data_IF_486596843215
#
_entry.id   IF_486596843215
#
_cell.length_a   1.000
_cell.length_b   1.000
_cell.length_c   1.000
_cell.angle_alpha   90.00
_cell.angle_beta   90.00
_cell.angle_gamma   90.00
#
_symmetry.space_group_name_H-M   'P 1'
#
loop_
_entity.id
_entity.type
_entity.pdbx_description
1 polymer ?
#
# COMPACT_ATOMS: atom_id res chain seq x y z
N UNK A 1 -21.53 -21.56 7.41
CA UNK A 1 -21.39 -21.16 6.38
C UNK A 1 -22.06 -22.24 5.27
N UNK A 2 -23.04 -21.49 4.38
CA UNK A 2 -23.64 -22.82 3.24
C UNK A 2 -23.37 -23.13 1.91
N UNK A 3 -23.70 -24.05 0.91
CA UNK A 3 -23.34 -23.63 -0.51
C UNK A 3 -23.57 -22.74 -1.19
N UNK A 4 -24.48 -22.23 -0.56
CA UNK A 4 -25.18 -20.58 -1.34
C UNK A 4 -24.38 -19.75 -0.99
N UNK A 5 -23.32 -19.77 -0.03
CA UNK A 5 -22.03 -18.44 0.03
C UNK A 5 -20.78 -19.06 -0.70
N UNK A 6 -21.19 -20.13 -0.76
CA UNK A 6 -19.89 -20.46 -1.67
C UNK A 6 -19.89 -20.37 -3.12
N UNK A 7 -20.88 -20.61 -3.74
CA UNK A 7 -21.18 -20.52 -4.88
C UNK A 7 -21.49 -18.69 -5.04
N UNK A 8 -22.32 -18.12 -4.24
CA UNK A 8 -21.89 -16.47 -4.53
C UNK A 8 -20.54 -15.88 -4.29
N UNK A 9 -19.57 -16.39 -3.59
CA UNK A 9 -18.40 -16.55 -3.27
C UNK A 9 -17.20 -16.22 -4.87
N UNK A 10 -18.12 -17.86 -5.53
CA UNK A 10 -16.90 -17.86 -6.59
C UNK A 10 -17.68 -17.13 -7.74
N UNK A 11 -18.68 -16.91 -7.65
CA UNK A 11 -19.18 -15.61 -8.65
C UNK A 11 -18.36 -14.48 -8.33
N UNK A 12 -18.29 -13.88 -7.60
CA UNK A 12 -17.86 -12.73 -7.46
C UNK A 12 -16.14 -13.08 -7.87
N UNK A 13 -15.56 -13.80 -7.14
CA UNK A 13 -14.09 -14.28 -7.99
C UNK A 13 -14.07 -14.15 -9.41
N UNK A 14 -14.89 -14.80 -9.90
CA UNK A 14 -14.86 -14.45 -11.49
C UNK A 14 -15.29 -13.23 -12.42
N UNK A 15 -15.69 -12.77 -11.47
CA UNK A 15 -15.89 -11.16 -11.95
C UNK A 15 -14.88 -10.24 -11.84
N UNK A 16 -14.50 -10.45 -10.32
CA UNK A 16 -12.72 -10.45 -10.78
C UNK A 16 -11.94 -10.74 -11.81
N UNK A 17 -11.77 -12.10 -11.66
CA UNK A 17 -10.69 -12.92 -12.58
C UNK A 17 -11.45 -12.06 -13.80
N UNK A 18 -12.42 -12.14 -14.49
CA UNK A 18 -12.66 -10.91 -15.61
C UNK A 18 -11.95 -9.39 -15.87
N UNK A 19 -11.89 -8.76 -14.75
CA UNK A 19 -11.63 -7.25 -14.66
C UNK A 19 -9.92 -7.69 -14.67
N UNK A 20 -9.10 -8.60 -14.28
CA UNK A 20 -7.83 -8.24 -13.76
C UNK A 20 -7.77 -9.60 -15.44
N UNK A 21 -7.71 -9.69 -16.03
CA UNK A 21 -7.33 -10.69 -17.35
C UNK A 21 -7.57 -9.11 -18.28
N UNK A 22 -8.66 -8.62 -18.10
CA UNK A 22 -8.64 -7.42 -19.12
C UNK A 22 -7.13 -6.39 -18.76
N UNK A 23 -7.29 -5.85 -17.71
CA UNK A 23 -6.37 -5.18 -17.01
C UNK A 23 -4.53 -5.37 -16.86
N UNK A 24 -4.53 -6.47 -16.83
CA UNK A 24 -3.17 -7.47 -17.33
C UNK A 24 -2.98 -7.39 -18.76
N UNK A 25 -3.40 -7.36 -19.77
CA UNK A 25 -3.26 -7.80 -21.45
C UNK A 25 -3.40 -5.93 -21.56
N UNK A 26 -3.69 -4.91 -20.70
CA UNK A 26 -3.76 -3.30 -21.09
C UNK A 26 -2.89 -2.68 -20.31
N UNK A 27 -3.29 -2.70 -19.03
CA UNK A 27 -2.54 -1.36 -18.08
C UNK A 27 -1.12 -2.05 -17.60
N UNK A 28 -1.65 -3.81 -17.41
CA UNK A 28 -0.30 -4.58 -16.80
C UNK A 28 0.96 -4.58 -17.92
N UNK A 29 1.03 -4.14 -18.60
CA UNK A 29 1.63 -4.18 -19.77
C UNK A 29 2.68 -3.06 -19.66
N UNK A 30 1.77 -1.80 -19.65
CA UNK A 30 2.75 -0.13 -19.26
C UNK A 30 3.39 -0.25 -17.60
N UNK A 31 2.48 -1.00 -17.01
CA UNK A 31 3.67 -1.47 -15.53
C UNK A 31 4.92 -2.35 -15.60
N UNK A 32 4.75 -2.59 -16.85
CA UNK A 32 6.27 -3.84 -16.87
C UNK A 32 5.74 -5.40 -16.28
N UNK A 33 4.32 -5.79 -16.24
CA UNK A 33 3.80 -7.08 -16.13
C UNK A 33 4.32 -7.81 -17.38
N UNK A 34 4.92 -9.01 -16.81
CA UNK A 34 5.57 -9.97 -17.55
C UNK A 34 4.27 -9.88 -18.73
N UNK A 35 4.55 -10.87 -19.78
CA UNK A 35 3.61 -11.52 -20.81
C UNK A 35 3.04 -12.67 -19.94
N UNK A 36 1.21 -13.06 -19.39
CA UNK A 36 0.92 -13.96 -19.28
C UNK A 36 0.42 -15.25 -20.75
N UNK A 37 1.36 -16.40 -19.90
CA UNK A 37 0.83 -17.29 -21.09
C UNK A 37 -0.77 -18.05 -20.65
N UNK A 38 -1.21 -18.19 -21.35
CA UNK A 38 -2.85 -18.59 -21.66
C UNK A 38 -2.55 -19.12 -20.06
N UNK A 39 -1.76 -20.23 -19.26
CA UNK A 39 -2.51 -20.88 -18.21
C UNK A 39 -1.66 -19.99 -16.70
N UNK A 40 -0.93 -18.50 -17.40
CA UNK A 40 -0.84 -17.93 -15.77
C UNK A 40 -1.73 -16.54 -15.46
N UNK A 41 -3.02 -16.54 -16.09
CA UNK A 41 -3.41 -15.29 -15.72
C UNK A 41 -4.31 -15.64 -14.15
N UNK A 42 -3.26 -16.05 -13.42
CA UNK A 42 -4.45 -16.00 -11.69
C UNK A 42 -3.76 -15.01 -11.23
N UNK A 43 -4.73 -14.42 -10.50
CA UNK A 43 -4.26 -13.57 -9.79
C UNK A 43 -3.13 -14.11 -8.69
N UNK A 44 -3.41 -15.24 -8.30
CA UNK A 44 -2.28 -15.60 -6.97
C UNK A 44 -0.67 -16.11 -7.87
N UNK A 45 -0.87 -15.97 -9.23
CA UNK A 45 0.75 -15.87 -9.98
C UNK A 45 1.12 -14.68 -9.93
N UNK A 46 0.94 -13.38 -10.07
CA UNK A 46 1.31 -12.51 -10.01
C UNK A 46 1.33 -11.55 -8.68
N UNK A 47 0.32 -11.76 -7.96
CA UNK A 47 0.45 -11.31 -6.79
C UNK A 47 2.28 -11.31 -5.85
N UNK A 48 3.21 -11.71 -6.52
CA UNK A 48 4.39 -11.43 -5.95
C UNK A 48 4.82 -10.56 -6.60
N UNK A 49 4.52 -10.20 -7.72
CA UNK A 49 5.26 -8.91 -8.61
C UNK A 49 3.96 -7.61 -7.80
N UNK A 50 2.70 -7.87 -7.56
CA UNK A 50 1.82 -7.31 -7.43
C UNK A 50 2.27 -6.65 -6.15
N UNK A 51 2.58 -7.11 -5.04
CA UNK A 51 2.98 -6.74 -4.07
C UNK A 51 4.13 -5.59 -3.82
N UNK A 52 5.19 -5.96 -4.47
CA UNK A 52 6.34 -5.56 -5.09
C UNK A 52 6.47 -4.07 -6.09
N UNK A 53 5.12 -3.77 -6.28
CA UNK A 53 4.60 -2.93 -7.54
C UNK A 53 3.19 -1.86 -7.12
N UNK A 54 3.29 -1.41 -6.34
CA UNK A 54 2.31 -0.68 -5.15
C UNK A 54 1.41 0.41 -6.20
N UNK A 55 2.22 0.82 -7.18
CA UNK A 55 1.49 1.37 -8.32
C UNK A 55 0.68 0.92 -9.31
N UNK A 56 1.16 -0.67 -9.84
CA UNK A 56 -0.07 -1.56 -10.15
C UNK A 56 -0.70 -2.04 -9.31
N UNK A 57 -0.50 -2.63 -8.40
CA UNK A 57 -1.76 -2.71 -7.11
C UNK A 57 -2.60 -1.56 -6.86
N UNK A 58 -2.16 -0.80 -6.57
CA UNK A 58 -3.21 -0.12 -6.03
C UNK A 58 -4.10 0.25 -7.52
N UNK A 59 -4.19 0.35 -8.68
CA UNK A 59 -4.31 0.81 -10.11
C UNK A 59 -5.39 -1.03 -10.12
N UNK A 60 -5.00 -1.84 -10.07
CA UNK A 60 -5.64 -3.22 -10.43
C UNK A 60 -6.87 -3.04 -9.11
N UNK A 61 -6.37 -3.10 -7.93
CA UNK A 61 -7.14 -3.19 -6.57
C UNK A 61 -8.75 -2.18 -6.84
N UNK A 62 -8.27 -0.70 -7.38
CA UNK A 62 -9.35 0.36 -8.25
C UNK A 62 -10.05 -0.31 -9.28
N UNK A 63 -9.66 -1.09 -9.85
CA UNK A 63 -10.54 -1.61 -10.68
C UNK A 63 -11.39 -2.26 -10.47
N UNK A 64 -11.20 -3.72 -9.27
CA UNK A 64 -11.62 -4.58 -8.98
C UNK A 64 -13.20 -4.60 -7.99
N UNK A 65 -14.07 -4.82 -9.40
CA UNK A 65 -15.41 -4.87 -8.51
C UNK A 65 -15.78 -5.59 -6.94
N UNK A 66 -14.64 -6.18 -6.23
CA UNK A 66 -14.92 -6.77 -5.01
C UNK A 66 -13.33 -7.28 -4.43
N UNK A 67 -12.52 -5.77 -4.28
CA UNK A 67 -11.21 -6.16 -3.83
C UNK A 67 -10.91 -7.16 -3.04
N UNK A 68 -11.97 -6.84 -1.56
CA UNK A 68 -11.63 -7.47 -0.56
C UNK A 68 -11.39 -8.93 -0.95
N UNK A 69 -12.10 -9.70 -1.74
CA UNK A 69 -11.59 -10.89 -1.76
C UNK A 69 -10.47 -11.63 -2.15
N UNK A 70 -9.96 -10.43 -3.55
CA UNK A 70 -8.03 -10.68 -3.45
C UNK A 70 -7.19 -10.25 -2.43
N UNK A 71 -7.62 -9.20 -1.75
CA UNK A 71 -6.81 -8.68 -0.28
C UNK A 71 -6.85 -9.69 0.30
N UNK A 72 -7.68 -10.50 0.86
CA UNK A 72 -7.72 -12.05 1.82
C UNK A 72 -7.50 -12.83 1.42
N UNK A 73 -7.45 -13.30 -0.12
CA UNK A 73 -6.50 -14.28 -0.55
C UNK A 73 -4.66 -14.15 -0.70
N UNK A 74 -4.22 -12.99 -0.10
CA UNK A 74 -3.51 -12.64 -0.18
C UNK A 74 -2.70 -13.46 1.18
N UNK A 75 -1.73 -14.03 1.03
CA UNK A 75 -0.77 -14.03 2.59
C UNK A 75 -0.48 -13.01 3.42
N UNK A 76 -0.42 -13.25 5.16
CA UNK A 76 -0.02 -11.78 5.57
C UNK A 76 1.82 -11.30 5.09
N UNK A 77 2.84 -12.13 4.36
CA UNK A 77 3.85 -11.67 4.23
C UNK A 77 3.86 -10.86 3.12
N UNK A 78 2.76 -11.11 1.77
CA UNK A 78 2.45 -10.64 1.03
C UNK A 78 1.36 -9.33 1.19
N UNK A 79 0.95 -9.27 2.37
CA UNK A 79 0.34 -7.93 2.56
C UNK A 79 1.34 -6.35 3.41
N UNK A 80 2.09 -7.28 4.11
CA UNK A 80 3.44 -6.70 4.61
C UNK A 80 4.27 -6.45 3.74
N UNK A 81 4.86 -6.75 2.28
CA UNK A 81 5.69 -6.33 1.98
C UNK A 81 5.24 -5.58 0.76
N UNK A 82 3.71 -5.73 0.52
CA UNK A 82 2.72 -4.55 -0.17
C UNK A 82 2.85 -2.94 0.89
N UNK A 83 2.21 -3.17 2.03
CA UNK A 83 2.43 -2.52 3.07
C UNK A 83 3.31 -1.64 3.40
N UNK A 84 4.48 -2.26 3.32
CA UNK A 84 5.77 -1.80 3.51
C UNK A 84 6.23 -0.88 2.02
N UNK A 85 5.90 -0.87 1.17
CA UNK A 85 6.18 -0.55 -0.18
C UNK A 85 5.47 0.50 -0.20
N UNK A 86 4.06 0.73 0.06
CA UNK A 86 3.30 1.81 -0.04
C UNK A 86 3.32 2.74 1.22
N UNK A 87 4.01 2.56 2.39
CA UNK A 87 4.56 3.55 3.84
C UNK A 87 5.83 4.28 2.79
N UNK A 88 7.03 2.98 2.28
CA UNK A 88 8.18 4.06 1.85
C UNK A 88 7.52 5.09 0.28
N UNK A 89 6.49 4.54 -0.54
CA UNK A 89 6.21 5.26 -1.76
C UNK A 89 5.16 6.68 -1.05
N UNK A 90 4.70 6.79 0.05
CA UNK A 90 4.15 7.83 1.00
C UNK A 90 5.48 8.51 1.28
N UNK A 91 6.62 7.99 1.71
CA UNK A 91 7.47 8.93 2.51
C UNK A 91 8.10 9.89 1.41
N UNK A 92 8.19 9.39 0.18
CA UNK A 92 8.89 9.68 -1.37
C UNK A 92 7.79 10.78 -1.87
N UNK A 93 7.06 11.17 -1.41
CA UNK A 93 5.53 11.58 -2.14
C UNK A 93 5.82 12.65 -1.13
N UNK A 94 5.86 12.76 0.43
CA UNK A 94 6.29 14.01 1.16
C UNK A 94 7.49 14.60 0.89
N UNK A 95 8.23 14.38 0.65
CA UNK A 95 9.64 14.59 0.90
C UNK A 95 9.27 15.75 -0.71
N UNK A 96 8.58 15.10 -1.61
CA UNK A 96 8.45 15.78 -2.64
C UNK A 96 7.85 16.83 -2.62
N UNK A 97 6.30 16.78 -1.61
CA UNK A 97 5.80 17.94 -1.07
C UNK A 97 6.81 19.18 -0.33
N UNK A 98 7.58 18.82 -0.11
CA UNK A 98 8.64 19.42 0.85
C UNK A 98 9.09 20.35 0.11
N UNK A 99 9.81 19.94 -0.43
CA UNK A 99 10.46 20.72 -1.49
C UNK A 99 9.66 21.95 -2.58
N UNK A 100 8.32 21.31 -2.86
CA UNK A 100 7.47 22.05 -3.43
C UNK A 100 7.13 23.28 -2.57
N UNK A 101 6.90 23.60 -1.57
CA UNK A 101 6.37 24.02 -0.48
C UNK A 101 6.92 24.98 -0.14
N UNK A 102 6.86 26.30 -0.58
CA UNK A 102 7.81 27.49 -0.56
C UNK A 102 7.94 28.10 0.97
N UNK A 103 7.53 27.71 1.87
CA UNK A 103 6.98 28.37 3.38
C UNK A 103 7.95 26.99 3.82
N UNK A 104 9.27 26.33 3.69
CA UNK A 104 10.42 25.62 3.98
C UNK A 104 11.67 26.37 3.78
N UNK A 105 12.22 26.02 4.81
CA UNK A 105 13.80 26.55 4.95
C UNK A 105 14.62 25.74 3.77
N UNK A 106 15.25 26.73 3.11
CA UNK A 106 16.27 25.99 2.42
C UNK A 106 17.27 24.81 2.48
N UNK A 107 17.19 24.56 3.90
CA UNK A 107 18.16 23.40 4.38
C UNK A 107 17.41 22.22 3.87
N UNK A 108 15.99 22.07 4.98
CA UNK A 108 14.73 21.10 4.44
C UNK A 108 14.81 20.73 2.92
N UNK A 109 14.59 21.65 2.30
CA UNK A 109 14.15 21.09 0.69
C UNK A 109 15.55 20.85 0.06
N UNK A 110 16.78 21.26 0.58
CA UNK A 110 17.88 20.44 0.28
C UNK A 110 18.36 19.34 0.54
N UNK A 111 17.85 18.99 1.79
CA UNK A 111 17.91 17.51 2.48
C UNK A 111 17.06 16.90 1.92
N UNK A 112 15.94 17.42 1.43
CA UNK A 112 14.85 16.36 1.15
C UNK A 112 15.11 15.66 -0.31
N UNK A 113 16.25 17.14 -1.47
CA UNK A 113 16.41 17.03 -2.57
C UNK A 113 17.24 15.88 -2.80
N UNK A 114 18.25 15.59 -1.81
CA UNK A 114 19.48 14.83 -1.30
C UNK A 114 18.54 13.22 -1.21
N UNK A 115 17.37 13.31 -0.40
CA UNK A 115 17.45 12.33 0.13
C UNK A 115 16.42 11.50 -0.96
N UNK A 116 15.74 12.16 -1.85
CA UNK A 116 15.10 12.03 -2.55
C UNK A 116 15.43 11.27 -3.73
N UNK A 117 16.38 11.62 -4.01
CA UNK A 117 17.68 11.08 -4.96
C UNK A 117 18.24 9.83 -4.71
N UNK A 118 18.54 9.98 -3.20
CA UNK A 118 19.20 8.32 -2.90
C UNK A 118 18.18 7.27 -2.84
N UNK A 119 16.82 7.25 -2.64
CA UNK A 119 15.82 6.68 -2.87
C UNK A 119 15.38 6.25 -4.04
N UNK A 120 15.60 7.32 -5.29
CA UNK A 120 15.59 7.01 -6.92
C UNK A 120 16.97 5.96 -7.26
N UNK A 121 17.71 6.17 -6.63
CA UNK A 121 18.89 5.85 -7.37
C UNK A 121 19.84 4.44 -6.77
N UNK A 122 19.32 4.07 -5.61
CA UNK A 122 19.75 3.20 -4.86
C UNK A 122 18.73 1.83 -5.12
N UNK A 123 19.34 0.67 -4.72
CA UNK A 123 18.22 -0.92 -4.57
C UNK A 123 17.55 -0.57 -3.84
N UNK A 124 16.05 -1.18 -4.22
CA UNK A 124 15.21 -0.85 -3.06
C UNK A 124 15.26 -1.46 -1.64
N UNK A 125 16.10 -2.54 -1.50
CA UNK A 125 16.59 -3.38 -0.44
C UNK A 125 17.48 -2.58 0.55
N UNK A 126 18.65 -1.54 -0.41
CA UNK A 126 19.20 -1.04 0.45
C UNK A 126 18.46 0.43 0.50
N UNK A 127 17.66 0.98 0.30
CA UNK A 127 16.79 2.12 0.48
C UNK A 127 15.88 2.15 1.06
N UNK A 128 15.33 0.94 1.35
CA UNK A 128 14.30 0.63 2.80
C UNK A 128 15.25 0.10 3.78
N UNK A 129 16.09 0.18 3.70
CA UNK A 129 17.35 0.07 5.52
C UNK A 129 17.88 1.45 5.84
N UNK A 130 18.18 2.04 4.79
CA UNK A 130 18.27 3.50 4.58
C UNK A 130 16.51 4.35 5.05
N UNK A 131 15.55 4.07 4.54
CA UNK A 131 14.77 4.72 4.94
C UNK A 131 13.87 4.87 6.63
N UNK A 132 14.36 3.55 6.73
CA UNK A 132 14.33 3.19 8.32
C UNK A 132 15.25 4.12 9.81
N UNK A 133 16.19 4.57 8.34
CA UNK A 133 17.66 5.02 9.92
C UNK A 133 16.48 6.33 10.38
N UNK A 134 16.44 6.68 11.39
CA UNK A 134 16.05 7.58 12.17
C UNK A 134 16.90 9.13 12.38
N UNK A 135 18.14 8.40 12.41
CA UNK A 135 19.59 9.36 12.03
C UNK A 135 19.24 10.56 11.23
N UNK A 136 18.72 9.65 10.18
CA UNK A 136 18.63 10.41 8.59
C UNK A 136 17.72 11.17 8.28
N UNK A 137 16.51 11.16 9.40
CA UNK A 137 15.43 11.55 9.61
C UNK A 137 15.22 13.08 10.52
N UNK A 138 16.22 13.02 11.49
CA UNK A 138 16.58 13.93 12.52
C UNK A 138 16.19 15.31 12.13
N UNK A 139 16.69 15.69 11.19
CA UNK A 139 16.41 17.12 10.38
C UNK A 139 15.47 17.63 9.62
N UNK A 140 14.64 16.69 9.66
CA UNK A 140 13.23 16.73 8.62
C UNK A 140 12.20 16.97 10.23
N UNK A 141 11.45 17.85 10.50
CA UNK A 141 10.65 17.60 11.74
C UNK A 141 9.45 16.87 11.83
N UNK A 142 9.72 15.98 13.01
CA UNK A 142 8.92 14.91 13.08
C UNK A 142 7.75 14.96 12.88
N UNK A 143 6.75 16.36 12.71
CA UNK A 143 5.29 16.57 12.63
C UNK A 143 5.15 16.63 11.05
N UNK A 144 6.17 16.77 10.33
CA UNK A 144 6.15 16.57 8.85
C UNK A 144 6.28 15.00 8.10
N UNK A 145 6.93 14.41 8.95
CA UNK A 145 7.71 13.24 8.83
C UNK A 145 6.02 11.83 9.72
N UNK A 146 5.48 11.14 8.93
CA UNK A 146 5.18 10.00 8.94
C UNK A 146 5.84 9.02 9.42
N UNK A 147 6.59 9.37 10.40
CA UNK A 147 7.73 7.68 10.57
C UNK A 147 6.38 7.27 11.65
N UNK A 148 6.45 5.91 11.66
CA UNK A 148 5.58 5.03 12.65
C UNK A 148 5.67 5.11 13.96
N UNK A 149 4.93 5.31 14.95
CA UNK A 149 4.65 5.83 16.10
C UNK A 149 5.38 4.62 16.93
N UNK A 150 6.11 4.94 17.95
CA UNK A 150 6.54 3.20 18.66
C UNK A 150 5.34 2.33 19.21
N UNK A 151 4.04 3.38 19.36
CA UNK A 151 3.16 1.96 20.01
C UNK A 151 2.05 1.31 19.18
N UNK A 152 2.22 1.70 17.78
CA UNK A 152 2.17 0.94 16.51
C UNK A 152 2.56 -0.32 16.19
N UNK A 153 2.40 -1.24 16.13
CA UNK A 153 3.17 -2.63 15.79
C UNK A 153 3.07 -2.45 14.34
N UNK A 154 4.37 -3.24 13.57
CA UNK A 154 5.06 -2.45 12.24
C UNK A 154 4.16 -3.28 11.14
N UNK A 155 3.67 -4.74 11.90
CA UNK A 155 2.66 -5.20 10.87
C UNK A 155 1.39 -4.40 10.60
N UNK A 156 1.10 -4.15 12.01
CA UNK A 156 -0.11 -3.73 11.99
C UNK A 156 -0.21 -2.09 11.09
N UNK A 157 0.70 -1.05 11.35
CA UNK A 157 1.73 -0.05 10.40
C UNK A 157 1.43 -0.57 9.19
N UNK A 158 1.86 -1.25 8.48
CA UNK A 158 1.63 -1.82 6.84
C UNK A 158 0.73 -2.42 6.35
N UNK A 159 -0.39 -2.91 7.41
CA UNK A 159 -1.52 -2.84 7.42
C UNK A 159 -2.37 -2.17 6.99
N UNK A 160 -2.13 -0.92 7.86
CA UNK A 160 -3.03 0.33 7.49
C UNK A 160 -2.59 1.45 6.64
N UNK A 161 -1.53 1.10 5.81
CA UNK A 161 -1.09 1.67 4.50
C UNK A 161 -1.79 1.10 3.59
N UNK A 162 -2.10 -0.42 3.48
CA UNK A 162 -2.89 -1.28 2.28
C UNK A 162 -4.63 -0.80 2.48
N UNK A 163 -5.04 -0.90 3.57
CA UNK A 163 -6.29 -0.75 3.91
C UNK A 163 -7.25 -0.09 2.94
N UNK A 164 -6.89 1.29 2.47
CA UNK A 164 -7.48 2.28 1.61
C UNK A 164 -7.70 1.71 0.34
N UNK A 165 -6.78 0.44 -0.29
CA UNK A 165 -7.45 -0.21 -1.27
C UNK A 165 -7.74 -1.69 -1.43
N UNK A 166 -7.77 -2.02 -0.39
CA UNK A 166 -8.25 -3.46 -0.05
C UNK A 166 -10.08 -3.38 0.39
N UNK A 167 -10.51 -1.97 0.73
CA UNK A 167 -11.69 -2.11 0.87
C UNK A 167 -12.58 -1.04 0.25
N UNK A 168 -13.73 -1.94 -0.79
CA UNK A 168 -14.51 -0.98 -1.67
C UNK A 168 -14.77 0.03 -1.27
N UNK A 169 -15.40 0.39 -0.33
CA UNK A 169 -16.55 1.37 -0.07
C UNK A 169 -15.41 2.76 1.09
N UNK A 170 -14.20 2.05 1.11
CA UNK A 170 -13.16 3.07 2.04
C UNK A 170 -13.49 4.46 1.87
N UNK A 171 -13.54 5.20 0.21
CA UNK A 171 -14.02 6.59 0.22
C UNK A 171 -15.74 7.19 1.13
N UNK A 172 -16.16 5.91 1.00
CA UNK A 172 -17.45 6.66 1.56
C UNK A 172 -17.49 6.52 3.05
N UNK A 173 -16.09 6.14 3.86
CA UNK A 173 -16.05 6.01 5.34
C UNK A 173 -15.67 7.35 5.60
N UNK A 174 -15.35 7.53 7.15
CA UNK A 174 -14.97 9.53 7.21
C UNK A 174 -13.20 8.92 6.94
N UNK A 175 -12.77 7.78 7.20
CA UNK A 175 -11.29 7.75 7.24
C UNK A 175 -10.93 7.94 5.57
N UNK A 176 -11.79 7.55 4.23
CA UNK A 176 -11.53 7.53 3.14
C UNK A 176 -12.02 9.22 2.92
N UNK A 177 -12.44 9.81 3.38
CA UNK A 177 -12.84 11.38 3.25
C UNK A 177 -11.14 12.24 4.14
N UNK A 178 -9.91 11.54 4.81
CA UNK A 178 -9.35 11.89 5.56
C UNK A 178 -7.83 11.70 4.54
N UNK A 179 -7.61 13.04 4.89
CA UNK A 179 -6.19 12.99 4.59
C UNK A 179 -4.87 11.93 4.71
N UNK A 180 -4.49 11.34 4.03
CA UNK A 180 -3.29 9.30 4.19
C UNK A 180 -2.67 9.90 5.25
N UNK A 181 -2.54 10.96 5.77
CA UNK A 181 -1.50 11.24 6.92
C UNK A 181 -2.26 10.43 8.45
N UNK A 182 -3.46 10.49 8.39
CA UNK A 182 -4.62 10.24 8.93
C UNK A 182 -4.21 8.88 9.94
N UNK A 183 -3.50 8.11 8.97
CA UNK A 183 -3.21 6.19 9.79
C UNK A 183 -3.03 6.36 11.09
N UNK A 184 -2.17 7.25 11.33
CA UNK A 184 -1.99 6.99 13.47
C UNK A 184 -3.27 7.81 14.01
N UNK A 185 -4.27 8.44 13.47
CA UNK A 185 -5.23 9.34 14.06
C UNK A 185 -6.18 7.90 14.07
N UNK A 186 -6.39 7.00 13.01
CA UNK A 186 -7.50 6.04 12.78
C UNK A 186 -7.37 5.08 13.49
N UNK A 187 -5.57 4.79 13.72
CA UNK A 187 -5.51 3.68 14.42
C UNK A 187 -6.08 3.80 16.01
N UNK A 188 -5.59 5.31 16.46
CA UNK A 188 -5.92 5.08 18.00
C UNK A 188 -7.42 5.52 18.28
N UNK A 189 -7.77 6.30 17.77
CA UNK A 189 -9.22 6.71 17.55
C UNK A 189 -10.85 5.50 17.44
N UNK A 190 -10.25 4.72 16.49
CA UNK A 190 -11.14 3.94 15.90
C UNK A 190 -10.58 2.40 16.31
N UNK A 191 -11.45 1.56 17.71
CA UNK A 191 -11.02 0.79 18.03
C UNK A 191 -11.62 -0.62 16.73
N UNK A 192 -11.92 -0.60 15.84
CA UNK A 192 -12.72 -1.37 14.60
C UNK A 192 -11.19 -1.76 13.91
N UNK A 193 -10.58 -0.51 13.69
CA UNK A 193 -9.33 -0.34 12.40
C UNK A 193 -8.22 -1.34 13.56
N UNK A 194 -7.78 -0.97 14.62
CA UNK A 194 -7.37 -2.08 15.51
C UNK A 194 -7.50 -3.33 15.81
N UNK A 195 -8.52 -3.50 16.13
CA UNK A 195 -9.33 -4.96 15.52
C UNK A 195 -9.42 -5.89 14.89
N UNK A 196 -9.21 -4.74 13.65
CA UNK A 196 -8.83 -4.95 11.97
C UNK A 196 -7.36 -5.87 11.88
N UNK A 197 -6.48 -4.76 12.07
CA UNK A 197 -4.89 -5.07 11.96
C UNK A 197 -4.75 -6.35 13.33
N UNK A 198 -5.42 -6.84 14.40
CA UNK A 198 -5.06 -7.40 15.38
C UNK A 198 -5.42 -8.80 14.01
N UNK A 199 -6.64 -9.04 13.71
CA UNK A 199 -7.43 -10.00 12.83
C UNK A 199 -6.23 -10.44 11.57
N UNK A 200 -6.19 -9.11 10.89
CA UNK A 200 -5.41 -9.71 9.75
C UNK A 200 -3.90 -10.33 10.21
N UNK A 201 -2.97 -10.12 11.62
CA UNK A 201 -2.00 -10.25 11.82
C UNK A 201 -1.78 -11.39 12.72
N UNK A 202 -2.97 -12.12 13.59
CA UNK A 202 -3.19 -13.18 13.96
C UNK A 202 -3.51 -14.37 12.46
N UNK A 203 -4.18 -14.36 11.62
CA UNK A 203 -4.27 -15.38 10.37
C UNK A 203 -3.12 -15.80 9.63
#
# INVERSE_FOLDING_TARGET
MGAIDARIAGRLQLVNEEVFVEWAQTEGIKHGLFALDEGRRSWAHVTNWLSSNPAAMRQIMALLPVPELEAQACNLQKLEEWGEREAFAQQLQRLASIQEDEENDDRSCAMCAEWATICRTADYTEVVVLARDKQRWDYVDASIMRSRPLEIPLNHWFTLHVLPYTIREWCDTVMGRAHASALVVWYREFEQVQQLCLAIADN
#
